data_IF_536730806162
#
_entry.id   IF_536730806162
#
_cell.length_a   1.000
_cell.length_b   1.000
_cell.length_c   1.000
_cell.angle_alpha   90.00
_cell.angle_beta   90.00
_cell.angle_gamma   90.00
#
_symmetry.space_group_name_H-M   'P 1'
#
loop_
_entity.id
_entity.type
_entity.pdbx_description
1 polymer ?
#
# COMPACT_ATOMS: atom_id res chain seq x y z
N UNK A 1 -26.30 -38.11 0.33
CA UNK A 1 -26.45 -37.09 1.10
C UNK A 1 -25.33 -36.10 1.03
N UNK A 2 -24.48 -35.46 0.69
CA UNK A 2 -23.78 -34.58 0.74
C UNK A 2 -22.98 -34.08 1.53
N UNK A 3 -21.86 -34.38 2.73
CA UNK A 3 -21.44 -33.96 3.85
C UNK A 3 -21.55 -32.31 3.07
N UNK A 4 -22.00 -31.51 4.04
CA UNK A 4 -21.74 -29.90 4.21
C UNK A 4 -20.36 -29.74 4.78
N UNK A 5 -19.26 -30.86 4.90
CA UNK A 5 -17.79 -29.93 5.15
C UNK A 5 -17.30 -30.70 4.13
N UNK A 6 -17.40 -30.83 2.71
CA UNK A 6 -17.22 -30.86 1.40
C UNK A 6 -17.04 -29.03 0.85
N UNK A 7 -18.09 -28.03 1.50
CA UNK A 7 -17.75 -26.88 0.97
C UNK A 7 -16.58 -26.03 1.58
N UNK A 8 -15.78 -26.63 2.09
CA UNK A 8 -14.39 -26.17 2.70
C UNK A 8 -13.20 -25.68 1.89
N UNK A 9 -13.56 -26.02 0.57
CA UNK A 9 -12.52 -26.05 -0.85
C UNK A 9 -12.21 -24.77 -1.27
N UNK A 10 -11.28 -23.59 -0.94
CA UNK A 10 -10.81 -22.47 -1.65
C UNK A 10 -9.81 -21.75 -0.72
N UNK A 11 -8.34 -22.69 -1.36
CA UNK A 11 -7.33 -22.36 -0.48
C UNK A 11 -6.23 -20.88 -0.26
N UNK A 12 -7.67 -19.76 -0.20
CA UNK A 12 -6.84 -18.29 -0.29
C UNK A 12 -7.03 -17.88 0.80
N UNK A 13 -6.19 -16.69 1.34
CA UNK A 13 -7.21 -15.61 2.70
C UNK A 13 -8.44 -14.98 2.23
N UNK A 14 -9.18 -14.84 3.02
CA UNK A 14 -10.39 -13.87 3.10
C UNK A 14 -9.94 -12.72 3.04
N UNK A 15 -10.91 -11.80 1.92
CA UNK A 15 -10.47 -10.72 1.15
C UNK A 15 -10.10 -9.75 2.39
N UNK A 16 -10.76 -9.79 3.74
CA UNK A 16 -10.77 -8.56 4.40
C UNK A 16 -9.39 -8.78 4.93
N UNK A 17 -8.41 -10.13 5.37
CA UNK A 17 -7.31 -10.71 5.97
C UNK A 17 -6.54 -10.33 5.27
N UNK A 18 -6.66 -10.00 3.68
CA UNK A 18 -5.28 -10.29 2.70
C UNK A 18 -4.89 -8.84 2.72
N UNK A 19 -6.46 -7.53 2.86
CA UNK A 19 -6.64 -6.18 2.68
C UNK A 19 -5.95 -5.93 4.49
N UNK A 20 -5.85 -6.51 5.39
CA UNK A 20 -5.19 -6.01 6.23
C UNK A 20 -4.15 -6.50 6.29
N UNK A 21 -3.38 -7.53 6.01
CA UNK A 21 -2.18 -8.05 5.89
C UNK A 21 -1.46 -6.88 4.76
N UNK A 22 -1.70 -6.51 3.89
CA UNK A 22 -1.34 -5.49 2.83
C UNK A 22 -1.45 -4.57 3.08
N UNK A 23 -2.22 -3.67 3.65
CA UNK A 23 -2.31 -2.43 4.81
C UNK A 23 -1.20 -2.63 5.12
N UNK A 24 -0.81 -3.39 6.25
CA UNK A 24 0.38 -3.40 7.69
C UNK A 24 1.65 -3.46 6.71
N UNK A 25 1.53 -4.53 5.74
CA UNK A 25 2.81 -4.44 4.70
C UNK A 25 3.35 -3.08 4.29
N UNK A 26 2.13 -2.69 3.54
CA UNK A 26 2.46 -1.35 3.11
C UNK A 26 2.83 -0.48 3.91
N UNK A 27 2.31 -0.17 4.76
CA UNK A 27 2.54 1.14 5.70
C UNK A 27 4.01 0.41 6.27
N UNK A 28 4.44 -0.61 6.79
CA UNK A 28 6.05 -0.86 7.21
C UNK A 28 7.35 -0.64 6.15
N UNK A 29 6.97 -0.61 4.70
CA UNK A 29 7.36 -0.86 3.61
C UNK A 29 7.69 0.55 3.10
N UNK A 30 6.50 1.78 3.71
CA UNK A 30 6.31 3.42 3.43
C UNK A 30 7.70 3.59 4.54
N UNK A 31 7.25 3.43 5.58
CA UNK A 31 7.92 3.68 6.68
C UNK A 31 8.97 3.55 7.23
N UNK A 32 9.59 2.10 6.49
CA UNK A 32 11.09 1.72 6.39
C UNK A 32 11.59 2.00 4.57
N UNK A 33 10.97 1.87 3.93
CA UNK A 33 12.06 2.31 2.85
C UNK A 33 11.99 3.78 2.66
N UNK A 34 11.15 4.52 3.77
CA UNK A 34 11.34 6.17 3.99
C UNK A 34 12.48 6.63 4.37
N UNK A 35 12.41 5.93 5.46
CA UNK A 35 13.47 5.40 6.60
C UNK A 35 14.61 5.64 6.16
N UNK A 36 14.91 4.54 5.57
CA UNK A 36 16.28 3.86 4.91
C UNK A 36 16.88 4.82 4.02
N UNK A 37 15.92 5.40 2.77
CA UNK A 37 16.48 6.22 1.89
C UNK A 37 16.83 7.76 2.29
N UNK A 38 16.04 7.89 3.34
CA UNK A 38 16.31 9.39 4.30
C UNK A 38 17.88 9.58 4.38
N UNK A 39 18.16 8.00 5.52
CA UNK A 39 19.76 7.84 6.10
C UNK A 39 20.31 7.71 5.11
N UNK A 40 20.15 6.93 3.64
CA UNK A 40 21.66 6.84 3.08
C UNK A 40 21.58 8.23 2.03
N UNK A 41 21.05 8.59 1.74
CA UNK A 41 20.98 10.06 1.04
C UNK A 41 20.78 11.81 1.87
N UNK A 42 20.55 11.34 3.10
CA UNK A 42 20.65 12.83 4.18
C UNK A 42 19.73 13.67 3.89
N UNK A 43 18.56 13.05 2.68
CA UNK A 43 17.69 13.73 2.20
C UNK A 43 16.01 13.80 3.25
N UNK A 44 15.57 14.96 3.52
CA UNK A 44 14.45 15.02 4.07
C UNK A 44 13.29 14.56 3.00
N UNK A 45 12.04 14.01 3.54
CA UNK A 45 10.65 13.37 2.57
C UNK A 45 10.56 14.64 1.69
N UNK A 46 10.23 15.81 2.11
CA UNK A 46 9.40 16.81 1.65
C UNK A 46 10.59 18.18 1.96
N UNK A 47 11.57 18.05 1.25
CA UNK A 47 13.38 18.82 1.27
C UNK A 47 12.93 19.98 1.13
N UNK A 48 11.33 21.34 1.36
CA UNK A 48 10.99 22.41 1.64
C UNK A 48 11.19 22.97 2.82
N UNK A 49 12.06 23.58 3.36
CA UNK A 49 12.56 24.49 4.41
C UNK A 49 10.96 24.95 4.63
N UNK A 50 10.84 24.76 5.83
CA UNK A 50 9.24 25.82 6.72
C UNK A 50 8.06 24.98 6.80
N UNK A 51 7.88 23.71 5.83
CA UNK A 51 6.94 22.75 5.76
C UNK A 51 5.99 22.32 7.27
N UNK A 52 6.90 22.22 7.66
CA UNK A 52 7.20 21.11 9.02
C UNK A 52 6.69 19.99 8.94
N UNK A 53 6.26 18.72 9.83
CA UNK A 53 5.85 17.39 9.59
C UNK A 53 4.73 17.14 9.08
N UNK A 54 3.95 18.07 8.86
CA UNK A 54 2.22 17.66 9.16
C UNK A 54 1.62 17.77 7.48
N UNK A 55 2.60 18.26 6.92
CA UNK A 55 2.07 17.87 5.33
C UNK A 55 2.19 16.51 5.10
N UNK A 56 3.69 15.67 5.31
CA UNK A 56 4.04 14.25 5.37
C UNK A 56 3.02 13.51 6.23
N UNK A 57 2.63 13.93 7.26
CA UNK A 57 2.01 13.43 8.12
C UNK A 57 0.13 12.80 7.37
N UNK A 58 0.15 14.15 6.93
CA UNK A 58 -1.52 14.48 6.29
C UNK A 58 -1.00 13.42 4.73
N UNK A 59 0.05 13.78 4.13
CA UNK A 59 0.28 12.86 3.13
C UNK A 59 0.24 11.32 3.20
N UNK A 60 0.87 10.79 4.04
CA UNK A 60 1.01 9.48 4.73
C UNK A 60 -0.17 8.69 4.79
N UNK A 61 -1.20 9.40 5.65
CA UNK A 61 -2.62 9.54 5.95
C UNK A 61 -3.63 8.92 4.87
N UNK A 62 -3.60 9.69 4.11
CA UNK A 62 -4.10 9.99 3.01
C UNK A 62 -3.97 8.69 1.84
N UNK A 63 -2.67 8.21 2.02
CA UNK A 63 -1.93 7.36 1.18
C UNK A 63 -2.59 6.01 1.74
N UNK A 64 -2.35 5.95 2.98
CA UNK A 64 -2.40 4.57 3.69
C UNK A 64 -4.64 4.16 3.28
N UNK A 65 -5.14 5.25 3.68
CA UNK A 65 -6.41 4.94 3.39
C UNK A 65 -6.90 4.77 1.75
N UNK A 66 -6.16 5.57 0.85
CA UNK A 66 -6.11 5.44 -0.44
C UNK A 66 -6.01 3.97 -1.06
N UNK A 67 -4.60 3.41 -0.27
CA UNK A 67 -4.07 1.91 -0.85
C UNK A 67 -5.21 1.07 0.05
N UNK A 68 -5.60 1.17 1.18
CA UNK A 68 -6.38 0.32 1.95
C UNK A 68 -8.30 0.17 1.02
N UNK A 69 -8.35 1.31 0.70
CA UNK A 69 -10.08 1.35 -0.19
C UNK A 69 -9.48 0.64 -1.49
N UNK A 70 -8.70 1.01 -2.05
CA UNK A 70 -8.52 0.80 -3.48
C UNK A 70 -8.34 -1.10 -3.78
N UNK A 71 -7.58 -1.11 -2.10
CA UNK A 71 -7.06 -2.84 -2.27
C UNK A 71 -8.26 -3.37 -2.00
N UNK A 72 -9.12 -3.00 -1.02
CA UNK A 72 -10.28 -4.18 -0.59
C UNK A 72 -11.23 -4.04 -2.34
N UNK A 73 -11.21 -2.79 -3.01
CA UNK A 73 -12.09 -3.04 -4.11
C UNK A 73 -11.11 -4.03 -5.41
N UNK A 74 -9.83 -4.06 -5.47
CA UNK A 74 -9.32 -4.89 -6.10
C UNK A 74 -9.15 -6.36 -6.19
N UNK A 75 -9.52 -6.62 -4.46
CA UNK A 75 -9.79 -7.70 -3.59
C UNK A 75 -11.23 -9.13 -4.25
N UNK A 76 -11.98 -8.05 -4.46
CA UNK A 76 -13.24 -8.38 -4.48
C UNK A 76 -13.05 -9.53 -6.13
N UNK A 77 -14.15 -10.35 -5.99
CA UNK A 77 -14.58 -11.24 -7.20
C UNK A 77 -14.60 -10.89 -8.57
N UNK A 78 -15.63 -10.30 -8.60
CA UNK A 78 -15.23 -9.23 -10.15
C UNK A 78 -14.25 -8.46 -10.47
N UNK A 79 -13.39 -8.09 -10.00
CA UNK A 79 -12.26 -7.34 -10.30
C UNK A 79 -11.06 -8.08 -10.27
N UNK A 80 -10.89 -8.93 -10.02
CA UNK A 80 -9.59 -10.28 -9.89
C UNK A 80 -8.77 -10.29 -11.04
N UNK A 81 -8.16 -8.83 -10.84
CA UNK A 81 -6.94 -9.06 -12.48
C UNK A 81 -5.66 -8.07 -12.16
N UNK A 82 -4.39 -8.49 -12.30
CA UNK A 82 -3.12 -7.93 -12.05
C UNK A 82 -3.03 -6.93 -11.68
N UNK A 83 -3.85 -6.60 -13.11
CA UNK A 83 -3.68 -4.95 -13.57
C UNK A 83 -4.28 -4.08 -12.76
N UNK A 84 -5.09 -4.86 -11.49
CA UNK A 84 -5.71 -3.99 -10.39
C UNK A 84 -5.02 -3.42 -9.22
N UNK A 85 -3.36 -3.92 -9.62
CA UNK A 85 -2.41 -3.48 -8.91
C UNK A 85 -1.68 -2.03 -9.49
N UNK A 86 -1.73 -2.18 -10.07
CA UNK A 86 -1.09 -0.78 -11.26
C UNK A 86 -2.52 0.32 -10.69
N UNK A 87 -3.47 0.26 -10.70
CA UNK A 87 -4.72 1.29 -10.37
C UNK A 87 -4.42 1.61 -8.98
N UNK A 88 -3.84 0.60 -8.24
CA UNK A 88 -3.84 0.99 -6.74
C UNK A 88 -2.90 1.63 -6.38
N UNK A 89 -1.54 1.52 -7.02
CA UNK A 89 -0.67 2.16 -6.76
C UNK A 89 -0.90 3.72 -7.48
N UNK A 90 -1.49 3.82 -8.39
CA UNK A 90 -1.52 4.94 -9.30
C UNK A 90 -2.72 5.95 -8.10
N UNK A 91 -3.28 5.39 -7.32
CA UNK A 91 -4.33 5.90 -6.64
C UNK A 91 -3.97 6.47 -5.07
N UNK A 92 -3.00 5.55 -4.78
CA UNK A 92 -2.35 5.42 -3.59
C UNK A 92 -1.03 6.79 -3.87
N UNK A 93 -0.66 6.51 -4.64
CA UNK A 93 0.53 8.02 -5.02
C UNK A 93 -0.36 9.03 -5.10
N UNK A 94 -0.85 9.38 -5.84
CA UNK A 94 -2.40 10.14 -6.47
C UNK A 94 -2.98 11.11 -5.02
N UNK A 95 -3.39 9.90 -3.84
CA UNK A 95 -3.72 10.24 -2.77
C UNK A 95 -2.50 11.06 -1.78
N UNK A 96 -1.27 10.60 -1.69
CA UNK A 96 -0.10 10.78 -1.10
C UNK A 96 -0.09 12.56 -1.24
N UNK A 97 -0.13 12.81 -2.92
CA UNK A 97 0.11 14.49 -3.53
C UNK A 97 -1.49 14.96 -2.73
N UNK A 98 -1.96 14.53 -2.97
CA UNK A 98 -3.70 15.30 -2.74
C UNK A 98 -3.59 15.46 -0.89
N UNK A 99 -2.96 14.73 -0.24
CA UNK A 99 -2.47 14.88 1.26
C UNK A 99 -1.57 15.35 1.75
N UNK A 100 -1.00 15.56 0.73
CA UNK A 100 0.58 16.60 1.02
C UNK A 100 0.59 17.97 0.54
N UNK A 101 -0.81 18.54 -0.25
CA UNK A 101 -1.66 19.89 -0.78
C UNK A 101 -2.31 19.66 0.47
N UNK A 102 -3.49 18.88 0.89
CA UNK A 102 -4.04 18.87 2.03
C UNK A 102 -3.37 19.65 3.60
N UNK A 103 -2.46 19.39 3.64
CA UNK A 103 -1.92 19.21 4.94
C UNK A 103 -1.19 20.28 4.91
N UNK A 104 -0.53 20.75 3.60
CA UNK A 104 0.04 22.07 3.71
C UNK A 104 -0.47 23.41 3.76
N UNK A 105 -2.17 23.12 3.15
CA UNK A 105 -3.36 24.40 3.43
C UNK A 105 -3.56 24.43 4.79
N UNK A 106 -4.04 22.83 5.42
CA UNK A 106 -3.99 23.04 6.65
C UNK A 106 -2.83 23.66 7.71
N UNK A 107 -1.80 23.71 7.39
CA UNK A 107 -0.31 24.68 7.76
C UNK A 107 -0.51 25.52 7.52
N UNK A 108 -1.27 26.33 6.81
CA UNK A 108 -0.74 27.96 6.66
C UNK A 108 0.00 28.15 5.21
N UNK A 109 0.74 27.21 4.66
CA UNK A 109 1.81 27.02 3.96
C UNK A 109 1.48 28.05 3.02
N UNK A 110 2.01 28.51 2.26
CA UNK A 110 1.92 29.60 0.97
C UNK A 110 1.97 28.54 -0.31
N UNK A 111 1.16 28.95 -1.18
CA UNK A 111 0.46 27.80 -2.10
C UNK A 111 1.37 27.49 -2.81
N UNK A 112 2.55 28.19 -3.24
CA UNK A 112 3.52 28.06 -4.61
C UNK A 112 4.82 27.40 -3.78
N UNK A 113 4.69 27.26 -2.39
CA UNK A 113 5.93 26.65 -1.72
C UNK A 113 5.55 25.26 -2.11
N UNK A 114 4.24 24.91 -1.62
CA UNK A 114 3.18 23.52 -1.46
C UNK A 114 3.41 22.74 -2.64
N UNK A 115 3.49 23.55 -3.76
CA UNK A 115 2.98 23.29 -4.82
C UNK A 115 4.55 22.47 -5.61
N UNK A 116 5.29 23.45 -5.20
CA UNK A 116 6.98 23.14 -5.47
C UNK A 116 7.49 22.30 -4.34
N UNK A 117 7.49 21.92 -3.43
CA UNK A 117 7.01 20.35 -2.38
C UNK A 117 6.87 19.65 -3.20
N UNK A 118 5.24 19.53 -3.59
CA UNK A 118 4.58 18.67 -4.54
C UNK A 118 5.27 17.77 -5.51
N UNK A 119 5.75 19.40 -6.50
CA UNK A 119 6.54 18.69 -7.38
C UNK A 119 8.30 18.29 -7.60
N UNK A 120 8.72 18.84 -6.31
CA UNK A 120 9.99 18.37 -5.83
C UNK A 120 9.76 16.53 -5.44
N UNK A 121 8.62 16.60 -4.38
CA UNK A 121 8.58 14.98 -4.63
C UNK A 121 7.93 13.84 -5.31
N UNK A 122 7.32 14.33 -6.49
CA UNK A 122 6.84 13.27 -7.59
C UNK A 122 8.11 13.25 -8.06
N UNK A 123 9.05 13.71 -8.61
CA UNK A 123 10.42 13.55 -9.10
C UNK A 123 11.37 12.76 -8.40
N UNK A 124 11.15 12.84 -6.92
CA UNK A 124 12.09 12.35 -6.36
C UNK A 124 11.79 10.79 -6.18
N UNK A 125 13.43 10.01 -5.20
CA UNK A 125 13.18 8.62 -4.86
C UNK A 125 12.42 8.41 -4.21
N UNK A 126 12.09 9.12 -3.30
CA UNK A 126 10.92 8.85 -2.42
C UNK A 126 9.70 8.19 -3.12
N UNK A 127 8.44 9.26 -4.23
CA UNK A 127 8.12 8.87 -5.05
C UNK A 127 8.14 7.47 -5.45
N UNK A 128 9.36 7.06 -5.85
CA UNK A 128 9.59 5.61 -6.33
C UNK A 128 9.32 4.28 -5.25
N UNK A 129 10.05 4.66 -4.27
CA UNK A 129 9.90 4.14 -2.49
C UNK A 129 7.82 3.79 -2.83
N UNK A 130 7.53 5.07 -2.37
CA UNK A 130 5.97 4.44 -2.28
C UNK A 130 5.37 4.12 -3.65
N UNK A 131 5.35 4.24 -4.21
CA UNK A 131 4.82 3.43 -5.80
C UNK A 131 5.37 2.03 -5.73
N UNK A 132 6.72 1.74 -5.49
CA UNK A 132 7.15 0.28 -5.21
C UNK A 132 6.59 -0.28 -4.17
N UNK A 133 6.56 0.22 -2.68
CA UNK A 133 5.38 -0.41 -1.42
C UNK A 133 4.31 -0.21 -2.14
N UNK A 134 3.63 0.36 -2.90
CA UNK A 134 2.40 0.31 -3.14
C UNK A 134 2.11 -1.27 -4.18
N UNK A 135 2.98 -0.86 -5.01
CA UNK A 135 2.60 -1.64 -6.12
C UNK A 135 3.11 -3.62 -5.55
N UNK A 136 4.15 -3.48 -4.45
CA UNK A 136 4.15 -4.72 -3.52
C UNK A 136 3.45 -5.44 -2.94
N UNK A 137 2.46 -4.40 -2.18
CA UNK A 137 1.37 -4.50 -1.13
C UNK A 137 0.63 -4.92 -2.07
N UNK A 138 -0.15 -4.50 -2.55
CA UNK A 138 -1.22 -4.52 -3.61
C UNK A 138 -1.13 -5.71 -4.51
N UNK A 139 -0.13 -5.95 -4.82
CA UNK A 139 0.44 -7.78 -5.41
C UNK A 139 0.14 -8.72 -4.31
N UNK A 140 0.81 -7.84 -3.47
CA UNK A 140 0.77 -9.15 -2.24
C UNK A 140 -0.82 -9.77 -2.21
N UNK A 141 -1.64 -8.67 -2.02
CA UNK A 141 -3.07 -8.94 -1.55
C UNK A 141 -3.89 -9.58 -2.78
N UNK A 142 -3.27 -9.12 -3.74
CA UNK A 142 -4.26 -9.77 -5.13
C UNK A 142 -3.35 -11.31 -4.98
N UNK A 143 -2.36 -11.57 -4.87
CA UNK A 143 -1.61 -13.03 -4.65
C UNK A 143 -2.08 -13.81 -4.27
N UNK A 144 -1.89 -13.52 -2.70
CA UNK A 144 -2.82 -14.16 -1.49
C UNK A 144 -4.48 -14.65 -1.41
N UNK A 145 -4.99 -13.85 -1.97
CA UNK A 145 -6.55 -14.41 -2.54
C UNK A 145 -7.12 -15.25 -3.63
N UNK A 146 -5.83 -15.00 -4.96
CA UNK A 146 -5.71 -15.56 -5.86
C UNK A 146 -4.81 -16.92 -5.84
N UNK A 147 -4.11 -16.77 -5.20
CA UNK A 147 -2.93 -18.21 -4.63
C UNK A 147 -3.78 -19.30 -4.01
N UNK A 148 -4.48 -20.45 -4.60
CA UNK A 148 -5.20 -20.97 -3.61
C UNK A 148 -3.87 -21.88 -2.88
N UNK A 149 -3.06 -21.41 -2.52
CA UNK A 149 -1.77 -22.33 -1.50
C UNK A 149 -2.26 -23.30 -0.52
N UNK A 150 -2.11 -24.41 -1.06
CA UNK A 150 -2.74 -25.48 -0.27
C UNK A 150 -1.94 -25.51 1.39
N UNK A 151 -3.17 -25.82 2.20
CA UNK A 151 -1.96 -25.20 3.45
C UNK A 151 -0.87 -26.16 3.92
N UNK A 152 0.03 -25.56 4.07
CA UNK A 152 1.82 -26.14 4.49
C UNK A 152 1.68 -27.56 5.22
N UNK A 153 1.50 -28.83 4.64
CA UNK A 153 1.62 -29.70 5.40
C UNK A 153 2.39 -30.08 5.71
N UNK A 154 2.50 -30.53 6.51
CA UNK A 154 4.13 -31.58 7.53
C UNK A 154 4.18 -32.36 6.56
N UNK A 155 5.61 -32.62 6.52
CA UNK A 155 5.79 -34.71 6.24
C UNK A 155 5.08 -35.43 7.24
N UNK A 156 4.92 -35.29 8.43
CA UNK A 156 4.20 -35.95 9.46
C UNK A 156 2.85 -35.76 9.41
N UNK A 157 2.03 -35.15 8.42
CA UNK A 157 0.66 -34.86 8.26
C UNK A 157 0.21 -35.55 7.07
N UNK A 158 1.35 -36.03 6.71
CA UNK A 158 0.61 -37.47 5.01
C UNK A 158 1.08 -38.49 5.86
N UNK A 159 -0.48 -39.01 5.68
CA UNK A 159 -0.84 -40.23 5.87
C UNK A 159 -0.30 -40.91 5.19
N UNK A 160 1.11 -41.29 5.11
CA UNK A 160 2.17 -42.38 4.39
C UNK A 160 1.27 -43.50 3.83
N UNK A 161 0.32 -44.01 2.93
CA UNK A 161 -0.18 -45.31 2.42
C UNK A 161 -0.45 -44.74 1.18
#
# INVERSE_FOLDING_TARGET
>A
MTDPRERGGAGGLTPPVATAFAVVGFFALLIGGFGMLSLFTGAEVLPVSGLGQLPGIVGGAFAVGAFALSTWFAVRPERRRYGSAAIVTVATVLAYLVGVLAGGVLSGVDGARIVAAVGAFATSWFAVVLAAAALVGGWGAIALVRTSAERPRWPWERDDD
#
